data_IF_832429197633
#
_entry.id   IF_832429197633
#
_cell.length_a   1.000
_cell.length_b   1.000
_cell.length_c   1.000
_cell.angle_alpha   90.00
_cell.angle_beta   90.00
_cell.angle_gamma   90.00
#
_symmetry.space_group_name_H-M   'P 1'
#
loop_
_entity.id
_entity.type
_entity.pdbx_description
1 polymer ?
#
# COMPACT_ATOMS: atom_id res chain seq x y z
N UNK A 1 -36.86 -78.80 7.08
CA UNK A 1 -36.90 -76.63 6.84
C UNK A 1 -35.86 -76.48 6.12
N UNK A 2 -35.63 -76.50 4.49
CA UNK A 2 -35.07 -76.37 3.87
C UNK A 2 -35.10 -74.35 3.66
N UNK A 3 -33.44 -73.45 4.13
CA UNK A 3 -33.45 -72.30 4.03
C UNK A 3 -33.18 -72.06 2.32
N UNK A 4 -34.14 -71.21 1.57
CA UNK A 4 -33.88 -70.94 0.28
C UNK A 4 -32.93 -69.84 0.21
N UNK A 5 -31.28 -69.95 -0.19
CA UNK A 5 -30.76 -68.42 -0.08
C UNK A 5 -30.95 -67.98 -1.30
N UNK A 6 -31.05 -66.64 -1.59
CA UNK A 6 -31.53 -65.99 -2.77
C UNK A 6 -30.09 -65.30 -2.77
N UNK A 7 -29.42 -65.46 -4.28
CA UNK A 7 -28.29 -64.65 -4.67
C UNK A 7 -28.95 -63.61 -5.66
N UNK A 8 -28.86 -62.06 -5.03
CA UNK A 8 -29.25 -61.15 -6.59
C UNK A 8 -27.82 -61.35 -6.99
N UNK A 9 -28.17 -60.47 -8.75
CA UNK A 9 -26.81 -60.78 -9.49
C UNK A 9 -26.41 -59.09 -9.40
N UNK A 10 -24.88 -58.86 -9.38
CA UNK A 10 -24.42 -57.93 -9.49
C UNK A 10 -24.27 -57.15 -10.25
N UNK A 11 -24.95 -56.04 -10.37
CA UNK A 11 -25.15 -55.16 -11.48
C UNK A 11 -23.78 -54.23 -11.45
N UNK A 12 -22.37 -54.42 -12.65
CA UNK A 12 -21.73 -53.81 -12.58
C UNK A 12 -21.83 -52.68 -12.93
N UNK A 13 -21.44 -51.22 -12.18
CA UNK A 13 -21.40 -49.82 -12.30
C UNK A 13 -20.18 -49.63 -13.05
N UNK A 14 -20.98 -49.35 -14.06
CA UNK A 14 -19.90 -48.24 -15.48
C UNK A 14 -19.37 -47.24 -14.81
N UNK A 15 -18.23 -46.95 -15.05
CA UNK A 15 -17.60 -45.65 -14.52
C UNK A 15 -18.15 -44.31 -15.08
N UNK A 16 -18.75 -43.41 -14.40
CA UNK A 16 -19.54 -42.20 -14.68
C UNK A 16 -18.61 -40.84 -14.94
N UNK A 17 -18.31 -40.94 -16.63
CA UNK A 17 -17.16 -40.03 -16.94
C UNK A 17 -17.98 -38.71 -16.97
N UNK A 18 -17.83 -38.13 -16.08
CA UNK A 18 -17.34 -36.65 -16.04
C UNK A 18 -16.50 -36.06 -16.86
N UNK A 19 -17.39 -34.89 -17.90
CA UNK A 19 -16.83 -34.48 -19.09
C UNK A 19 -16.06 -33.14 -17.88
N UNK A 20 -14.69 -33.34 -18.29
CA UNK A 20 -13.70 -32.53 -18.01
C UNK A 20 -13.89 -30.90 -19.10
N UNK A 21 -15.16 -30.32 -18.64
CA UNK A 21 -14.61 -28.60 -19.50
C UNK A 21 -13.63 -28.10 -18.88
N UNK A 22 -13.40 -27.94 -19.95
CA UNK A 22 -11.94 -27.41 -19.74
C UNK A 22 -12.44 -25.59 -19.41
N UNK A 23 -12.36 -25.28 -17.89
CA UNK A 23 -12.56 -23.77 -17.93
C UNK A 23 -11.43 -22.94 -18.45
N UNK A 24 -11.98 -22.06 -19.42
CA UNK A 24 -11.17 -20.95 -19.94
C UNK A 24 -10.48 -20.79 -19.54
N UNK A 25 -8.85 -21.02 -19.21
CA UNK A 25 -7.58 -20.32 -18.07
C UNK A 25 -8.05 -18.75 -18.59
N UNK A 26 -8.16 -18.13 -17.38
CA UNK A 26 -7.76 -16.39 -17.92
C UNK A 26 -6.88 -16.32 -18.52
N UNK A 27 -6.93 -15.46 -19.19
CA UNK A 27 -5.61 -15.39 -20.40
C UNK A 27 -4.84 -14.33 -19.81
N UNK A 28 -5.33 -13.35 -18.84
CA UNK A 28 -4.53 -12.16 -18.40
C UNK A 28 -3.79 -12.59 -17.28
N UNK A 29 -2.73 -12.42 -16.78
CA UNK A 29 -1.71 -12.10 -16.03
C UNK A 29 -2.12 -11.92 -14.36
N UNK A 30 -1.74 -12.49 -13.44
CA UNK A 30 -2.20 -12.65 -12.06
C UNK A 30 -1.99 -10.74 -12.19
N UNK A 31 -3.04 -10.40 -11.05
CA UNK A 31 -2.52 -8.78 -10.86
C UNK A 31 -1.95 -8.80 -9.29
N UNK A 32 -1.06 -7.98 -9.55
CA UNK A 32 0.03 -7.84 -8.38
C UNK A 32 -0.77 -7.16 -7.26
N UNK A 33 -0.65 -7.78 -5.93
CA UNK A 33 -0.78 -7.94 -4.57
C UNK A 33 -0.33 -6.50 -3.88
N UNK A 34 -1.13 -5.25 -3.56
CA UNK A 34 -0.48 -4.47 -3.39
C UNK A 34 -1.26 -4.09 -1.96
N UNK A 35 -0.23 -3.48 -1.02
CA UNK A 35 -0.75 -3.11 0.37
C UNK A 35 -0.27 -1.47 0.70
N UNK A 36 -1.55 -0.68 1.12
CA UNK A 36 -1.18 1.01 1.29
C UNK A 36 -0.91 1.13 3.01
N UNK A 37 0.00 1.41 3.31
CA UNK A 37 0.23 2.14 4.73
C UNK A 37 0.34 3.38 4.75
N UNK A 38 -0.74 4.16 5.02
CA UNK A 38 -1.19 5.23 5.07
C UNK A 38 -2.53 5.97 5.39
N UNK A 39 -2.49 7.67 5.96
CA UNK A 39 -3.08 8.44 6.55
C UNK A 39 -3.29 9.97 5.29
N UNK A 40 -4.28 10.60 6.08
CA UNK A 40 -4.70 11.46 5.31
C UNK A 40 -4.36 11.75 3.78
N UNK A 41 -4.19 13.03 3.49
CA UNK A 41 -4.13 13.48 2.23
C UNK A 41 -3.24 11.92 0.93
N UNK A 42 -1.93 12.05 2.25
CA UNK A 42 -0.89 11.20 1.28
C UNK A 42 -1.57 9.94 0.96
N UNK A 43 -2.11 9.49 1.89
CA UNK A 43 -2.59 7.87 1.93
C UNK A 43 -3.75 7.42 0.91
N UNK A 44 -4.57 8.80 1.17
CA UNK A 44 -5.78 9.19 0.25
C UNK A 44 -5.38 8.97 -1.25
N UNK A 45 -4.28 10.04 -1.54
CA UNK A 45 -4.38 10.04 -3.09
C UNK A 45 -3.04 9.45 -3.18
N UNK A 46 -2.17 8.34 -2.88
CA UNK A 46 -1.67 7.09 -2.76
C UNK A 46 -2.92 5.87 -3.61
N UNK A 47 -3.62 6.16 -2.39
CA UNK A 47 -4.72 4.59 -2.57
C UNK A 47 -5.82 5.06 -4.09
N UNK A 48 -6.32 6.29 -4.10
CA UNK A 48 -7.04 6.88 -5.02
C UNK A 48 -6.21 6.33 -6.75
N UNK A 49 -5.00 6.93 -6.68
CA UNK A 49 -4.35 6.41 -8.44
C UNK A 49 -3.91 4.91 -8.39
N UNK A 50 -4.04 4.10 -7.01
CA UNK A 50 -3.68 2.92 -7.19
C UNK A 50 -4.92 1.68 -7.75
N UNK A 51 -6.51 2.61 -7.53
CA UNK A 51 -7.64 2.28 -8.10
C UNK A 51 -8.38 2.82 -8.75
N UNK A 52 -7.64 3.77 -9.93
CA UNK A 52 -7.58 4.79 -11.48
C UNK A 52 -6.76 4.21 -12.40
N UNK A 53 -7.26 4.20 -13.42
CA UNK A 53 -6.53 4.35 -15.01
C UNK A 53 -6.07 2.34 -15.15
N UNK A 54 -4.52 2.93 -15.72
CA UNK A 54 -3.93 1.37 -15.99
C UNK A 54 -3.46 0.85 -14.70
N UNK A 55 -3.38 1.37 -13.60
CA UNK A 55 -2.92 0.80 -12.39
C UNK A 55 -3.84 -0.48 -11.89
N UNK A 56 -5.12 0.34 -11.80
CA UNK A 56 -6.72 -0.61 -11.51
C UNK A 56 -6.56 -1.55 -12.29
N UNK A 57 -6.13 -1.92 -13.59
CA UNK A 57 -6.15 -3.26 -14.48
C UNK A 57 -4.70 -4.20 -14.31
N UNK A 58 -3.65 -3.91 -13.41
CA UNK A 58 -2.57 -4.48 -13.69
C UNK A 58 -3.01 -4.77 -11.95
N UNK A 59 -3.11 -4.14 -10.83
CA UNK A 59 -2.92 -4.38 -9.28
C UNK A 59 -4.67 -4.93 -8.81
N UNK A 60 -4.19 -5.42 -7.79
CA UNK A 60 -5.20 -5.99 -6.67
C UNK A 60 -4.79 -4.77 -5.20
N UNK A 61 -5.41 -4.22 -4.53
CA UNK A 61 -5.12 -3.35 -3.50
C UNK A 61 -6.14 -4.16 -2.67
N UNK A 62 -5.03 -5.31 -1.76
CA UNK A 62 -5.72 -6.52 -0.80
C UNK A 62 -5.99 -5.84 0.72
N UNK A 63 -5.27 -4.45 0.88
CA UNK A 63 -5.66 -4.27 1.91
C UNK A 63 -5.28 -2.60 2.42
N UNK A 64 -5.63 -1.99 3.28
CA UNK A 64 -5.38 -0.74 3.80
C UNK A 64 -4.93 -0.96 5.45
N UNK A 65 -3.75 -0.26 5.76
CA UNK A 65 -2.96 -0.15 7.06
C UNK A 65 -3.27 1.58 6.90
N UNK A 66 -4.24 2.20 8.17
CA UNK A 66 -4.23 3.64 8.26
C UNK A 66 -3.80 4.10 10.19
N UNK A 67 -3.28 5.03 10.42
CA UNK A 67 -3.60 5.69 11.45
C UNK A 67 -4.80 5.53 12.26
N UNK A 68 -5.11 5.62 13.33
CA UNK A 68 -6.60 5.77 14.06
C UNK A 68 -5.51 7.20 15.15
N UNK A 69 -6.26 8.21 15.04
CA UNK A 69 -5.69 9.09 16.19
C UNK A 69 -6.28 9.06 17.37
N UNK A 70 -7.15 8.22 17.39
CA UNK A 70 -8.16 7.95 18.83
C UNK A 70 -6.88 6.99 19.66
N UNK A 71 -6.45 6.52 18.87
CA UNK A 71 -5.80 4.64 19.48
C UNK A 71 -4.42 5.57 20.50
N UNK A 72 -3.66 5.44 21.71
CA UNK A 72 -3.62 5.44 22.64
C UNK A 72 -2.08 4.91 22.14
N UNK A 73 -1.71 3.95 21.41
CA UNK A 73 -0.15 3.66 20.93
C UNK A 73 0.61 4.48 20.41
N UNK A 74 0.17 5.40 19.52
CA UNK A 74 0.73 6.86 19.01
C UNK A 74 1.01 7.77 19.93
N UNK A 75 2.54 7.28 19.72
CA UNK A 75 3.22 8.56 20.99
C UNK A 75 3.20 9.65 20.89
N UNK A 76 2.49 10.46 21.91
CA UNK A 76 2.07 12.10 21.47
C UNK A 76 2.80 13.34 20.75
N UNK A 77 4.19 12.94 20.82
CA UNK A 77 4.86 13.84 20.18
C UNK A 77 5.48 13.05 18.89
N UNK A 78 5.05 12.10 18.83
CA UNK A 78 5.57 11.53 17.20
C UNK A 78 4.80 11.52 16.63
N UNK A 79 3.39 11.32 16.67
CA UNK A 79 2.03 11.57 15.95
C UNK A 79 2.21 12.68 14.63
N UNK A 80 1.99 12.27 13.59
CA UNK A 80 1.28 12.99 12.91
C UNK A 80 0.45 13.90 12.75
N UNK A 81 -0.61 13.91 13.51
CA UNK A 81 -1.32 14.79 13.73
C UNK A 81 -0.98 16.32 14.61
N UNK A 82 0.39 16.46 14.65
CA UNK A 82 0.92 17.65 15.44
C UNK A 82 0.59 18.40 14.77
N UNK A 83 -0.01 19.10 13.55
CA UNK A 83 -0.52 20.20 12.53
C UNK A 83 -1.77 20.25 13.07
N UNK A 84 -2.38 21.21 12.93
CA UNK A 84 -3.77 21.84 13.26
C UNK A 84 -4.36 21.20 11.03
N UNK A 85 -5.02 20.50 11.87
CA UNK A 85 -6.22 19.15 11.10
C UNK A 85 -7.57 18.73 11.30
N UNK A 86 -8.51 18.64 10.32
CA UNK A 86 -9.92 18.39 11.18
C UNK A 86 -9.77 16.89 11.09
N UNK A 87 -11.65 16.45 11.88
CA UNK A 87 -11.43 15.52 11.90
C UNK A 87 -12.01 14.63 10.51
N UNK A 88 -12.37 15.39 9.35
CA UNK A 88 -12.86 14.37 8.14
C UNK A 88 -10.77 14.60 7.25
N UNK A 89 -10.30 15.30 7.58
CA UNK A 89 -8.71 15.25 7.29
C UNK A 89 -8.55 13.78 7.75
N UNK A 90 -8.49 13.33 9.17
CA UNK A 90 -8.49 11.82 9.60
C UNK A 90 -8.87 10.71 9.10
N UNK A 91 -9.98 10.91 8.70
CA UNK A 91 -11.03 9.62 8.08
C UNK A 91 -11.39 9.24 6.90
N UNK A 92 -10.47 10.44 5.98
CA UNK A 92 -10.09 10.10 4.19
C UNK A 92 -10.12 9.03 3.91
N UNK A 93 -8.89 8.42 4.44
CA UNK A 93 -8.24 7.44 4.09
C UNK A 93 -9.25 5.90 4.50
N UNK A 94 -9.55 5.80 5.52
CA UNK A 94 -10.60 4.88 6.48
C UNK A 94 -12.28 4.56 5.27
N UNK A 95 -12.50 5.77 5.52
CA UNK A 95 -13.89 6.16 4.57
C UNK A 95 -13.89 5.66 2.72
N UNK A 96 -12.73 6.16 2.69
CA UNK A 96 -12.60 6.11 0.98
C UNK A 96 -12.14 4.61 0.85
N UNK A 97 -11.27 3.63 1.43
CA UNK A 97 -10.96 2.56 1.44
C UNK A 97 -12.42 1.76 1.37
N UNK A 98 -13.18 1.74 2.69
CA UNK A 98 -14.59 1.13 2.90
C UNK A 98 -15.69 1.40 2.10
N UNK A 99 -15.57 2.42 1.16
CA UNK A 99 -16.51 3.08 0.39
C UNK A 99 -15.94 2.11 -1.18
N UNK A 100 -15.07 1.66 -1.14
CA UNK A 100 -14.22 0.64 -2.41
C UNK A 100 -14.03 -1.16 -1.76
N UNK A 101 -14.71 -1.27 -0.89
CA UNK A 101 -15.10 -2.04 -0.44
C UNK A 101 -13.53 -2.89 0.10
N UNK A 102 -12.71 -1.82 0.56
CA UNK A 102 -11.59 -2.66 0.80
C UNK A 102 -11.29 -2.80 2.40
N UNK A 103 -10.38 -4.07 2.60
CA UNK A 103 -10.28 -4.24 4.34
C UNK A 103 -9.42 -3.07 4.67
N UNK A 104 -9.23 -2.72 5.88
CA UNK A 104 -9.22 -1.75 6.34
C UNK A 104 -8.51 -2.21 7.99
N UNK A 105 -7.14 -2.02 8.11
CA UNK A 105 -6.70 -2.51 9.85
C UNK A 105 -6.21 -0.86 9.93
N UNK A 106 -6.41 -0.77 11.33
CA UNK A 106 -5.83 0.78 12.28
C UNK A 106 -5.80 0.64 13.51
N UNK A 107 -5.09 -0.63 13.73
CA UNK A 107 -4.09 -0.78 14.98
C UNK A 107 -3.02 -0.51 15.12
N UNK A 108 -2.18 -1.10 15.79
CA UNK A 108 -0.36 -1.63 15.44
C UNK A 108 0.08 -2.47 15.03
N UNK A 109 0.50 -1.72 13.84
CA UNK A 109 1.55 -2.53 12.50
C UNK A 109 2.57 -3.91 13.35
N UNK A 110 2.80 -3.46 15.28
CA UNK A 110 3.93 -4.53 15.09
C UNK A 110 3.27 -5.71 16.34
N UNK A 111 1.86 -6.01 15.75
CA UNK A 111 1.39 -7.14 16.71
C UNK A 111 1.26 -8.03 16.25
N UNK A 112 1.13 -9.33 16.66
CA UNK A 112 1.31 -10.43 15.82
C UNK A 112 -0.10 -10.74 15.29
N UNK A 113 -1.25 -9.90 15.25
CA UNK A 113 -2.80 -9.77 14.72
C UNK A 113 -2.61 -9.39 13.43
N UNK A 114 -1.85 -8.34 13.44
CA UNK A 114 -1.70 -7.50 11.98
C UNK A 114 -0.77 -8.58 11.16
N UNK A 115 0.25 -9.04 11.86
CA UNK A 115 1.59 -9.85 11.37
C UNK A 115 0.38 -11.25 10.40
N UNK A 116 -0.37 -11.66 11.01
CA UNK A 116 -1.30 -12.75 10.95
C UNK A 116 -1.89 -12.09 9.21
N UNK A 117 -2.56 -10.91 9.66
CA UNK A 117 -3.82 -10.30 8.56
C UNK A 117 -2.53 -9.95 7.54
N UNK A 118 -1.27 -9.39 7.76
CA UNK A 118 -0.57 -8.81 6.52
C UNK A 118 -0.27 -10.54 5.84
N UNK A 119 0.50 -11.30 6.40
CA UNK A 119 1.32 -12.31 6.09
C UNK A 119 0.00 -13.39 5.29
N UNK A 120 -1.11 -13.89 5.65
CA UNK A 120 -1.69 -15.00 5.51
C UNK A 120 -2.64 -14.41 4.86
N UNK A 121 -3.62 -12.99 5.03
CA UNK A 121 -5.01 -12.73 4.00
C UNK A 121 -4.27 -12.03 2.94
N UNK A 122 -3.34 -10.63 3.42
CA UNK A 122 -3.27 -9.54 2.42
C UNK A 122 -2.64 -10.10 1.44
N UNK A 123 -1.30 -10.75 2.33
CA UNK A 123 -0.25 -11.49 1.38
C UNK A 123 0.39 -10.68 0.17
N UNK A 124 0.77 -9.27 0.25
CA UNK A 124 1.21 -8.36 -0.46
C UNK A 124 2.71 -8.59 -1.46
N UNK A 125 2.57 -8.28 -2.54
CA UNK A 125 4.02 -8.25 -3.45
C UNK A 125 4.68 -6.64 -3.60
N UNK A 126 3.96 -5.90 -3.33
CA UNK A 126 4.28 -4.90 -2.92
C UNK A 126 3.69 -3.73 -2.10
N UNK A 127 3.98 -3.10 -1.29
CA UNK A 127 3.79 -2.11 -0.36
C UNK A 127 4.01 -0.81 -0.64
N UNK A 128 3.00 0.23 -0.63
CA UNK A 128 3.12 1.26 -0.44
C UNK A 128 2.84 2.22 0.77
N UNK A 129 4.01 3.30 1.12
CA UNK A 129 3.88 4.18 2.25
C UNK A 129 3.85 5.40 1.78
N UNK A 130 2.73 6.17 2.72
CA UNK A 130 2.49 7.84 2.59
C UNK A 130 1.81 8.55 4.10
N UNK A 131 2.25 9.04 4.25
CA UNK A 131 1.78 9.77 5.60
C UNK A 131 1.48 8.96 6.39
N UNK A 132 2.17 7.85 6.87
CA UNK A 132 2.02 6.75 7.84
C UNK A 132 2.59 7.57 9.08
N UNK A 133 1.91 7.25 10.14
CA UNK A 133 2.33 7.64 11.61
C UNK A 133 3.28 6.40 12.51
N UNK A 134 3.63 5.15 11.74
CA UNK A 134 4.19 3.99 12.72
C UNK A 134 5.42 3.45 11.76
N UNK A 135 6.51 3.37 12.86
CA UNK A 135 7.34 3.11 12.39
C UNK A 135 7.28 1.83 11.60
N UNK A 136 7.46 1.16 10.90
CA UNK A 136 7.48 -0.59 9.86
C UNK A 136 8.24 -0.95 10.35
N UNK A 137 8.40 -2.26 10.89
CA UNK A 137 9.34 -3.64 11.27
C UNK A 137 9.86 -4.11 10.19
N UNK A 138 11.22 -4.15 10.72
CA UNK A 138 11.91 -6.10 9.44
C UNK A 138 11.22 -6.92 8.77
N UNK A 139 10.68 -7.60 9.87
CA UNK A 139 9.71 -8.42 8.97
C UNK A 139 8.44 -7.74 8.25
N UNK A 140 8.12 -7.01 8.43
CA UNK A 140 7.01 -6.28 7.61
C UNK A 140 7.43 -6.07 5.88
N UNK A 141 8.94 -4.78 6.28
CA UNK A 141 8.93 -3.97 5.01
C UNK A 141 9.87 -5.07 4.16
N UNK A 142 10.28 -6.47 5.08
CA UNK A 142 11.55 -7.13 3.62
C UNK A 142 10.16 -8.30 3.39
N UNK A 143 8.81 -8.34 3.79
CA UNK A 143 7.80 -8.95 2.90
C UNK A 143 7.58 -9.13 1.61
N UNK A 144 7.24 -8.10 1.08
CA UNK A 144 6.71 -7.85 0.23
C UNK A 144 8.17 -8.15 -1.37
N UNK A 145 7.82 -9.26 -1.95
CA UNK A 145 8.80 -9.61 -2.90
C UNK A 145 9.41 -7.96 -3.95
N UNK A 146 8.55 -7.45 -4.17
CA UNK A 146 8.54 -5.90 -4.91
C UNK A 146 9.27 -4.82 -4.26
N UNK A 147 9.64 -4.89 -3.20
CA UNK A 147 9.68 -3.99 -1.77
C UNK A 147 8.48 -3.54 -1.62
N UNK A 148 8.93 -2.67 -0.59
CA UNK A 148 8.32 -1.82 0.17
C UNK A 148 8.79 -0.21 0.22
N UNK A 149 7.67 0.70 -0.13
CA UNK A 149 8.60 1.86 -0.46
C UNK A 149 7.86 2.85 0.04
N UNK A 150 8.29 4.37 0.41
CA UNK A 150 7.57 5.31 1.07
C UNK A 150 7.60 6.82 0.16
N UNK A 151 6.40 7.09 0.06
CA UNK A 151 6.37 8.74 -0.79
C UNK A 151 6.54 9.32 0.70
N UNK A 152 7.43 10.18 0.79
CA UNK A 152 8.32 11.35 1.71
C UNK A 152 7.98 12.53 0.62
N UNK A 153 8.12 13.66 1.71
CA UNK A 153 7.63 15.07 1.51
C UNK A 153 9.47 15.49 1.68
N UNK A 154 10.01 16.02 0.41
CA UNK A 154 11.67 16.18 0.73
C UNK A 154 12.22 17.47 -0.12
N UNK A 155 13.59 17.68 0.11
CA UNK A 155 13.99 18.58 -0.39
C UNK A 155 14.53 17.89 -1.65
N UNK A 156 15.23 18.46 -2.66
CA UNK A 156 15.90 18.24 -3.92
C UNK A 156 17.27 16.86 -4.03
N UNK A 157 17.86 16.74 -3.03
CA UNK A 157 19.28 16.04 -2.47
C UNK A 157 18.04 15.50 -1.52
N UNK A 158 18.64 14.00 -1.70
CA UNK A 158 17.96 12.47 -1.13
C UNK A 158 19.09 11.88 -0.60
N UNK A 159 19.09 12.13 0.95
CA UNK A 159 18.52 11.88 1.92
C UNK A 159 18.01 13.42 2.32
N UNK A 160 16.74 14.10 2.46
CA UNK A 160 16.69 15.26 2.89
C UNK A 160 15.29 15.36 3.87
N UNK A 161 15.35 16.17 5.46
CA UNK A 161 14.56 16.32 6.30
C UNK A 161 13.53 15.07 6.34
N UNK A 162 14.16 14.06 7.18
CA UNK A 162 13.67 12.90 7.90
C UNK A 162 12.79 13.30 8.84
N UNK A 163 12.08 12.34 9.35
CA UNK A 163 10.85 12.20 10.20
C UNK A 163 9.43 13.02 9.94
N UNK A 164 8.76 12.74 11.11
CA UNK A 164 6.95 12.70 11.32
C UNK A 164 6.48 14.40 9.90
N UNK A 165 7.63 15.50 10.33
CA UNK A 165 7.25 17.03 9.75
C UNK A 165 8.22 17.48 8.61
N UNK A 166 8.46 16.90 7.64
CA UNK A 166 9.25 17.40 6.96
C UNK A 166 9.08 18.87 6.53
N UNK A 167 7.68 19.18 6.24
CA UNK A 167 7.46 20.17 5.50
C UNK A 167 7.83 21.50 6.73
N UNK A 168 7.63 21.44 8.19
CA UNK A 168 7.75 22.27 8.94
C UNK A 168 9.65 22.56 8.76
N UNK A 169 10.48 21.26 9.06
CA UNK A 169 11.32 21.70 8.86
C UNK A 169 12.05 22.24 7.41
N UNK A 170 11.64 21.56 6.67
CA UNK A 170 12.11 23.12 5.05
C UNK A 170 11.17 24.42 5.22
N UNK A 171 10.70 24.71 5.59
CA UNK A 171 9.97 25.70 5.92
C UNK A 171 10.89 26.83 6.84
N UNK A 172 11.10 26.19 8.12
CA UNK A 172 12.31 26.85 8.94
C UNK A 172 13.27 26.83 8.36
N UNK A 173 13.94 25.79 7.16
CA UNK A 173 15.26 26.20 7.11
C UNK A 173 14.92 27.38 5.73
N UNK A 174 13.98 27.70 5.54
CA UNK A 174 14.02 28.68 4.38
C UNK A 174 13.72 28.43 2.64
N UNK A 175 13.42 26.94 2.60
CA UNK A 175 13.35 26.14 1.41
C UNK A 175 11.92 27.03 0.42
N UNK A 176 12.18 27.16 -0.27
CA UNK A 176 11.20 27.70 -1.20
C UNK A 176 10.37 26.91 -2.27
N UNK A 177 10.32 25.47 -2.56
CA UNK A 177 10.53 24.25 -2.81
C UNK A 177 10.63 22.88 -1.98
N UNK A 178 9.61 22.10 -2.60
CA UNK A 178 9.52 21.13 -2.19
C UNK A 178 9.19 19.60 -3.34
N UNK A 179 9.99 18.38 -3.21
CA UNK A 179 9.53 17.46 -3.92
C UNK A 179 9.11 16.19 -3.34
N UNK A 180 8.26 15.62 -4.06
CA UNK A 180 8.01 14.27 -3.42
C UNK A 180 9.12 13.28 -3.93
N UNK A 181 9.46 12.54 -2.80
CA UNK A 181 10.47 11.66 -2.96
C UNK A 181 9.69 10.04 -2.58
N UNK A 182 10.37 9.01 -3.69
CA UNK A 182 10.06 7.90 -3.64
C UNK A 182 11.07 7.01 -3.00
N UNK A 183 11.53 6.56 -1.81
CA UNK A 183 12.51 5.52 -1.36
C UNK A 183 11.94 4.08 -0.96
N UNK A 184 13.28 3.16 -0.95
CA UNK A 184 12.62 2.29 -0.01
C UNK A 184 13.07 2.24 1.74
N UNK A 185 11.81 1.28 2.25
CA UNK A 185 11.67 1.61 3.51
C UNK A 185 12.82 0.34 4.43
N UNK A 186 13.24 0.75 5.37
CA UNK A 186 14.58 0.54 5.94
C UNK A 186 14.15 0.81 7.04
N UNK A 187 15.44 -0.17 8.01
CA UNK A 187 15.45 0.40 9.90
C UNK A 187 16.04 2.09 9.90
N UNK A 188 15.90 2.10 9.22
CA UNK A 188 16.33 3.94 9.64
C UNK A 188 15.29 4.45 8.88
N UNK A 189 14.91 5.50 9.67
CA UNK A 189 13.66 6.56 9.50
C UNK A 189 13.95 7.18 7.92
N UNK A 190 13.14 7.31 7.28
CA UNK A 190 13.41 8.03 5.61
C UNK A 190 15.20 8.16 5.01
N UNK A 191 15.45 6.97 5.27
CA UNK A 191 16.80 6.69 5.19
C UNK A 191 17.28 5.12 4.16
N UNK A 192 16.17 5.01 3.42
CA UNK A 192 16.37 3.81 2.42
C UNK A 192 17.05 4.58 1.02
N UNK A 193 16.94 3.68 0.20
CA UNK A 193 17.24 4.02 -1.34
C UNK A 193 16.30 4.60 -1.90
N UNK A 194 17.10 5.99 -2.86
CA UNK A 194 16.21 6.93 -3.81
C UNK A 194 15.90 5.66 -4.92
N UNK A 195 14.85 5.93 -5.01
CA UNK A 195 13.88 5.45 -6.68
C UNK A 195 13.46 6.54 -7.61
N UNK A 196 12.56 7.42 -6.67
CA UNK A 196 12.45 8.47 -7.90
C UNK A 196 12.03 9.75 -7.14
N UNK A 197 11.67 10.79 -8.06
CA UNK A 197 11.48 11.90 -7.32
C UNK A 197 10.12 12.82 -8.08
N UNK A 198 9.31 13.51 -7.81
CA UNK A 198 8.38 14.39 -8.33
C UNK A 198 8.83 15.73 -9.12
N UNK A 199 8.27 16.58 -9.69
CA UNK A 199 8.69 18.37 -10.12
C UNK A 199 8.59 18.46 -8.83
N UNK A 200 9.49 20.16 -8.97
CA UNK A 200 9.33 20.96 -7.73
C UNK A 200 7.60 21.83 -7.19
N UNK A 201 7.18 21.45 -6.27
CA UNK A 201 5.97 22.15 -5.86
C UNK A 201 6.59 23.34 -4.64
N UNK A 202 5.95 24.47 -5.54
CA UNK A 202 6.45 25.93 -4.76
C UNK A 202 6.03 25.99 -2.68
N UNK A 203 6.92 26.61 -1.94
CA UNK A 203 5.83 26.51 -0.70
C UNK A 203 5.87 27.69 -1.40
N UNK A 204 4.19 28.10 -0.35
CA UNK A 204 3.90 29.64 -0.58
C UNK A 204 4.49 30.14 0.84
N UNK A 205 4.46 31.47 1.13
CA UNK A 205 4.60 32.00 2.23
C UNK A 205 3.28 32.17 3.29
N UNK A 206 3.91 31.58 4.43
CA UNK A 206 3.22 31.64 5.41
C UNK A 206 2.28 29.94 5.14
N UNK A 207 2.51 29.55 4.54
CA UNK A 207 1.52 28.12 4.23
C UNK A 207 2.12 27.40 5.44
N UNK A 208 1.01 26.85 6.31
CA UNK A 208 1.48 25.19 7.48
C UNK A 208 1.60 23.92 6.39
N UNK A 209 1.72 22.68 7.64
CA UNK A 209 2.06 21.94 6.82
C UNK A 209 0.78 21.10 6.14
N UNK A 210 -0.75 21.24 6.82
CA UNK A 210 -1.70 20.52 6.04
C UNK A 210 -1.84 21.25 4.68
N UNK A 211 -1.82 22.68 5.07
CA UNK A 211 -2.13 23.75 3.62
C UNK A 211 -1.19 22.77 2.64
N UNK A 212 0.04 23.03 2.98
CA UNK A 212 1.45 22.31 2.16
C UNK A 212 0.73 20.85 1.41
N UNK A 213 0.45 19.99 2.02
CA UNK A 213 -0.68 18.44 1.91
C UNK A 213 -1.52 18.61 0.94
N UNK A 214 -2.36 19.73 1.64
CA UNK A 214 -3.47 20.17 0.06
C UNK A 214 -3.02 20.68 -1.10
N UNK A 215 -1.89 21.50 -1.41
CA UNK A 215 -1.37 22.01 -2.24
C UNK A 215 -0.59 20.71 -3.40
N UNK A 216 0.28 19.74 -2.60
CA UNK A 216 1.66 18.63 -3.05
C UNK A 216 0.33 17.53 -3.74
N UNK A 217 -0.21 16.94 -2.80
CA UNK A 217 -1.25 15.54 -3.27
C UNK A 217 -1.91 15.58 -4.52
N UNK A 218 -2.90 16.98 -4.53
CA UNK A 218 -3.65 16.43 -5.54
C UNK A 218 -2.94 16.68 -7.01
N UNK A 219 -1.62 17.02 -7.63
CA UNK A 219 -0.88 17.29 -8.27
C UNK A 219 -0.05 15.72 -8.60
N UNK A 220 0.30 14.83 -7.91
CA UNK A 220 1.02 13.77 -7.76
C UNK A 220 0.54 12.84 -8.30
N UNK A 221 -0.91 13.05 -9.20
CA UNK A 221 -1.18 11.28 -9.33
C UNK A 221 -0.40 11.11 -10.52
N UNK A 222 -0.23 12.23 -11.82
CA UNK A 222 1.14 11.55 -12.68
C UNK A 222 1.98 10.72 -12.26
N UNK A 223 2.44 11.38 -11.15
CA UNK A 223 3.94 10.92 -10.13
C UNK A 223 3.81 9.16 -10.01
N UNK A 224 2.91 9.81 -9.07
CA UNK A 224 2.42 7.88 -8.46
C UNK A 224 2.19 6.62 -9.56
N UNK A 225 1.48 7.05 -10.61
CA UNK A 225 1.09 6.32 -11.90
C UNK A 225 2.16 5.92 -12.53
N UNK A 226 2.81 6.62 -12.48
CA UNK A 226 4.10 6.23 -13.45
C UNK A 226 5.35 5.54 -12.84
N UNK A 227 5.35 6.14 -11.41
CA UNK A 227 6.57 5.34 -10.53
C UNK A 227 5.98 4.02 -10.12
N UNK A 228 4.57 4.08 -10.43
CA UNK A 228 4.11 2.56 -9.71
C UNK A 228 4.44 1.41 -10.83
N UNK A 229 3.75 1.82 -12.38
CA UNK A 229 4.19 1.49 -12.91
C UNK A 229 5.56 0.94 -13.56
N UNK A 230 6.26 1.91 -13.25
CA UNK A 230 8.00 1.47 -13.24
C UNK A 230 8.11 0.52 -12.41
N UNK A 231 7.90 0.37 -11.48
CA UNK A 231 8.41 -0.71 -10.11
C UNK A 231 7.80 -2.31 -10.82
N UNK A 232 6.70 -2.43 -11.61
CA UNK A 232 5.78 -3.55 -11.82
C UNK A 232 6.73 -3.66 -12.79
N UNK A 233 6.89 -3.01 -13.61
CA UNK A 233 7.73 -3.68 -15.24
C UNK A 233 9.07 -3.49 -14.61
N UNK A 234 9.53 -3.38 -14.42
CA UNK A 234 11.07 -3.16 -13.57
C UNK A 234 11.27 -4.81 -12.91
N UNK A 235 10.28 -5.45 -12.71
CA UNK A 235 10.03 -6.66 -11.50
C UNK A 235 9.37 -7.76 -13.09
N UNK A 236 8.84 -7.32 -14.30
CA UNK A 236 8.57 -7.83 -15.08
C UNK A 236 9.48 -8.28 -15.68
N UNK A 237 10.42 -7.48 -16.25
CA UNK A 237 12.15 -7.52 -17.25
C UNK A 237 12.89 -8.55 -15.69
N UNK A 238 13.05 -8.40 -14.76
CA UNK A 238 13.66 -9.31 -13.89
C UNK A 238 13.53 -10.80 -13.98
N UNK A 239 11.91 -11.15 -14.16
CA UNK A 239 11.56 -12.77 -14.02
C UNK A 239 11.75 -12.90 -15.60
N UNK A 240 11.68 -12.32 -16.84
CA UNK A 240 11.78 -13.27 -17.91
C UNK A 240 13.30 -13.16 -18.39
N UNK A 241 14.33 -12.79 -17.58
CA UNK A 241 15.88 -12.85 -17.69
C UNK A 241 16.05 -14.22 -17.09
N UNK A 242 15.31 -14.55 -15.86
CA UNK A 242 15.26 -15.88 -15.08
C UNK A 242 15.14 -17.07 -15.09
N UNK A 243 13.84 -17.06 -16.49
CA UNK A 243 13.55 -18.08 -17.09
C UNK A 243 14.30 -18.47 -17.83
#
# INVERSE_FOLDING_TARGET
MNAMTITAPLVAQQPFHHPSFPFPRSTSPPKTRVTVFGSFLGGYHVLKELLSGELARKITVTGVATDDPTQSFTHPHLRLWKYSHTRDDELLVPRFAQAQGLPVYTGRVKTPEFHKILFNEWRPELCLMATFGQKIPGPIFSYPRLGFFNFHHSGEIWPSFPGPDPIAAMVRDGKTHLVLTIHTVTDVIDGGEFVARSHRVAIPEGVNAIGMHRITWPQMGPFIQRSVNGMLEAHAASWSKAA
#
